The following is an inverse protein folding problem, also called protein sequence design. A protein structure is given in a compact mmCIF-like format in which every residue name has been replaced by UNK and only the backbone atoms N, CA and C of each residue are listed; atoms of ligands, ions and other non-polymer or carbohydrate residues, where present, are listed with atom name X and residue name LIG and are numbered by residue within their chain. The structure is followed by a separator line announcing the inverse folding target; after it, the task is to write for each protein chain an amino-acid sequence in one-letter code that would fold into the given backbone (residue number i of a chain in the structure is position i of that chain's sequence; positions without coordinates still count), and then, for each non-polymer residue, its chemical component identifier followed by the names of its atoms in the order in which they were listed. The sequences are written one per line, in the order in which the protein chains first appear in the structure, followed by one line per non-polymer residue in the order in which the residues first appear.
data_IF_471740292990
#
_entry.id   IF_471740292990
#
_cell.length_a   1.000
_cell.length_b   1.000
_cell.length_c   1.000
_cell.angle_alpha   90.00
_cell.angle_beta   90.00
_cell.angle_gamma   90.00
#
_symmetry.space_group_name_H-M   'P 1'
#
loop_
_entity.id
_entity.type
_entity.pdbx_description
1 polymer ?
#
# COMPACT_ATOMS: atom_id res chain seq x y z
N UNK A 1 12.03 33.99 -13.55
CA UNK A 1 11.52 32.51 -14.02
C UNK A 1 10.77 32.16 -13.07
N UNK A 2 9.47 32.13 -13.45
CA UNK A 2 8.26 31.75 -12.52
C UNK A 2 8.44 30.03 -12.61
N UNK A 3 8.39 29.49 -11.38
CA UNK A 3 8.17 28.33 -11.41
C UNK A 3 6.99 27.83 -10.91
N UNK A 4 6.30 27.05 -11.76
CA UNK A 4 4.32 26.96 -11.62
C UNK A 4 4.51 25.99 -10.33
N UNK A 5 3.72 26.26 -9.29
CA UNK A 5 3.53 25.34 -8.12
C UNK A 5 2.54 24.63 -9.07
N UNK A 6 2.72 23.00 -9.10
CA UNK A 6 1.63 22.05 -9.42
C UNK A 6 1.44 21.62 -8.20
N UNK A 7 -0.06 21.58 -8.40
CA UNK A 7 -1.03 21.28 -7.18
C UNK A 7 -1.32 19.88 -7.46
N UNK A 8 -1.58 18.69 -6.81
CA UNK A 8 -1.80 17.21 -6.44
C UNK A 8 -3.41 17.30 -6.58
N UNK A 9 -4.37 16.55 -7.12
CA UNK A 9 -5.54 16.37 -6.78
C UNK A 9 -6.05 15.20 -6.55
N UNK A 10 -6.28 14.70 -5.25
CA UNK A 10 -7.07 13.03 -5.25
C UNK A 10 -8.26 13.18 -5.05
N UNK A 11 -9.51 12.58 -5.75
CA UNK A 11 -10.40 12.04 -5.35
C UNK A 11 -10.83 11.20 -4.86
N UNK A 12 -11.90 11.00 -3.77
CA UNK A 12 -12.57 9.61 -3.37
C UNK A 12 -13.55 9.17 -4.29
N UNK A 13 -13.48 7.81 -5.08
CA UNK A 13 -13.89 6.79 -6.03
C UNK A 13 -13.99 7.46 -7.67
N UNK A 14 -14.72 6.38 -8.20
CA UNK A 14 -14.51 6.37 -9.19
C UNK A 14 -15.45 7.46 -9.78
N UNK A 15 -15.00 8.61 -10.60
CA UNK A 15 -15.71 9.80 -11.55
C UNK A 15 -16.39 9.38 -12.67
N UNK A 16 -17.41 9.77 -13.15
CA UNK A 16 -17.83 9.75 -13.95
C UNK A 16 -18.00 11.05 -14.82
N UNK A 17 -17.03 11.44 -15.94
CA UNK A 17 -17.03 12.80 -16.85
C UNK A 17 -18.12 12.35 -17.88
N UNK A 18 -18.69 13.71 -17.91
CA UNK A 18 -19.45 13.84 -18.94
C UNK A 18 -19.23 14.22 -20.20
N UNK A 19 -19.75 14.17 -21.31
CA UNK A 19 -19.22 15.19 -22.56
C UNK A 19 -19.03 16.52 -22.33
N UNK A 20 -19.57 17.14 -21.68
CA UNK A 20 -19.22 18.61 -21.15
C UNK A 20 -17.93 18.69 -20.38
N UNK A 21 -17.30 18.08 -19.92
CA UNK A 21 -16.00 17.85 -18.86
C UNK A 21 -15.16 17.55 -19.98
N UNK A 22 -14.98 17.61 -21.21
CA UNK A 22 -13.90 17.11 -21.74
C UNK A 22 -13.45 18.07 -22.33
N UNK A 23 -13.69 19.44 -21.92
CA UNK A 23 -12.63 20.71 -22.38
C UNK A 23 -12.16 21.95 -21.21
N UNK A 24 -12.61 21.14 -20.19
CA UNK A 24 -12.80 21.84 -18.95
C UNK A 24 -11.12 22.12 -18.32
N UNK A 25 -10.86 23.24 -17.46
CA UNK A 25 -9.65 23.62 -16.43
C UNK A 25 -9.69 22.64 -15.63
N UNK A 26 -8.83 22.72 -14.67
CA UNK A 26 -8.41 21.80 -13.92
C UNK A 26 -9.23 22.21 -12.68
N UNK A 27 -8.73 23.83 -12.79
CA UNK A 27 -9.68 24.69 -11.86
C UNK A 27 -11.07 24.36 -11.82
N UNK A 28 -11.47 24.76 -12.92
CA UNK A 28 -13.31 24.45 -13.38
C UNK A 28 -13.70 23.03 -12.85
N UNK A 29 -12.79 21.81 -12.79
CA UNK A 29 -12.70 20.25 -12.75
C UNK A 29 -13.15 20.59 -11.20
N UNK A 30 -12.27 21.21 -10.25
CA UNK A 30 -12.20 20.99 -8.84
C UNK A 30 -13.32 21.93 -8.30
N UNK A 31 -13.99 23.09 -8.76
CA UNK A 31 -14.85 24.08 -8.22
C UNK A 31 -16.38 23.13 -8.81
N UNK A 32 -16.67 22.22 -9.96
CA UNK A 32 -17.81 21.49 -9.86
C UNK A 32 -17.99 20.28 -9.28
N UNK A 33 -16.97 19.69 -8.64
CA UNK A 33 -17.37 18.67 -7.74
C UNK A 33 -17.30 18.98 -6.25
N UNK A 34 -16.32 19.77 -5.71
CA UNK A 34 -16.06 20.15 -4.79
C UNK A 34 -17.50 21.55 -3.75
N UNK A 35 -17.55 22.37 -5.41
CA UNK A 35 -18.26 23.91 -4.67
C UNK A 35 -19.59 24.06 -5.18
N UNK A 36 -19.49 23.15 -6.42
CA UNK A 36 -20.81 23.01 -7.49
C UNK A 36 -21.90 22.28 -7.42
N UNK A 37 -23.37 22.18 -8.44
CA UNK A 37 -24.11 21.29 -8.08
C UNK A 37 -24.33 19.91 -8.13
N UNK A 38 -22.85 19.27 -8.24
CA UNK A 38 -22.75 18.02 -7.64
C UNK A 38 -22.34 17.49 -6.29
N UNK A 39 -22.02 18.54 -5.46
CA UNK A 39 -21.74 18.23 -4.05
C UNK A 39 -23.06 17.37 -3.30
N UNK A 40 -24.08 17.53 -3.87
CA UNK A 40 -24.97 15.97 -2.86
C UNK A 40 -24.74 14.58 -3.32
N UNK A 41 -23.71 14.42 -4.01
CA UNK A 41 -23.71 13.08 -4.40
C UNK A 41 -22.65 12.40 -3.38
N UNK A 42 -22.56 13.50 -2.56
CA UNK A 42 -21.71 13.24 -1.31
C UNK A 42 -22.85 12.33 0.15
N UNK A 43 -24.28 12.83 -0.16
CA UNK A 43 -24.95 12.50 0.98
C UNK A 43 -26.21 11.63 0.09
N UNK A 44 -25.78 10.09 0.13
CA UNK A 44 -27.00 9.00 -0.08
C UNK A 44 -26.25 8.02 0.93
N UNK A 45 -25.40 7.98 2.04
CA UNK A 45 -25.55 6.51 2.59
C UNK A 45 -26.58 6.59 3.60
N UNK A 46 -27.45 5.23 3.08
CA UNK A 46 -28.51 4.95 3.98
C UNK A 46 -28.61 4.60 5.42
N UNK A 47 -29.29 5.55 5.97
CA UNK A 47 -29.16 5.76 7.33
C UNK A 47 -30.08 4.97 8.03
N UNK A 48 -29.37 3.88 8.94
CA UNK A 48 -29.69 2.82 9.70
C UNK A 48 -28.44 1.85 10.23
N UNK A 49 -27.61 2.30 11.62
CA UNK A 49 -28.25 2.34 13.00
C UNK A 49 -27.16 2.34 13.49
N UNK A 50 -27.05 4.17 14.03
CA UNK A 50 -26.40 4.35 15.04
C UNK A 50 -26.53 4.08 16.24
N UNK A 51 -26.83 3.10 16.92
CA UNK A 51 -27.15 2.87 18.41
C UNK A 51 -25.83 1.81 18.83
N UNK A 52 -25.23 2.32 19.79
CA UNK A 52 -24.35 1.70 20.84
C UNK A 52 -22.99 0.75 20.60
N UNK A 53 -22.29 1.57 19.89
CA UNK A 53 -20.48 1.35 20.23
C UNK A 53 -19.76 2.70 20.64
N UNK A 54 -20.06 2.87 22.11
CA UNK A 54 -19.25 3.73 22.76
C UNK A 54 -18.00 2.69 23.09
N UNK A 55 -16.68 3.41 22.86
CA UNK A 55 -15.41 2.44 23.41
C UNK A 55 -15.24 1.54 22.20
N UNK A 56 -14.37 1.92 21.84
CA UNK A 56 -13.26 1.14 20.59
C UNK A 56 -12.37 2.23 19.87
N UNK A 57 -11.23 1.74 20.38
CA UNK A 57 -9.91 2.70 20.16
C UNK A 57 -9.62 3.11 18.77
N UNK A 58 -9.07 4.30 18.56
CA UNK A 58 -8.77 5.22 18.24
C UNK A 58 -7.86 4.08 16.65
N UNK A 59 -8.54 4.06 15.27
CA UNK A 59 -8.22 3.74 13.81
C UNK A 59 -6.99 4.47 13.49
N UNK A 60 -5.87 3.82 13.35
CA UNK A 60 -4.41 4.71 13.00
C UNK A 60 -4.99 3.50 11.62
N UNK A 61 -5.06 4.71 10.62
CA UNK A 61 -4.67 4.21 9.33
C UNK A 61 -3.28 4.94 8.71
N UNK A 62 -2.48 3.26 8.17
CA UNK A 62 -1.52 3.69 7.64
C UNK A 62 -1.37 3.65 6.50
N UNK A 63 -0.80 5.31 5.81
CA UNK A 63 -0.51 5.64 4.24
C UNK A 63 0.99 5.48 4.03
N UNK A 64 1.39 4.96 3.44
CA UNK A 64 2.50 4.95 2.49
C UNK A 64 2.83 6.05 1.69
N UNK A 65 3.23 6.93 1.60
CA UNK A 65 3.54 7.82 0.39
C UNK A 65 4.89 7.48 -0.07
N UNK A 66 4.80 7.00 -1.92
CA UNK A 66 5.37 6.88 -2.86
C UNK A 66 5.90 8.05 -2.89
N UNK A 67 7.04 8.47 -2.99
CA UNK A 67 8.00 9.64 -4.02
C UNK A 67 8.60 9.09 -4.69
N UNK A 68 7.82 9.38 -6.00
CA UNK A 68 8.06 9.27 -7.28
C UNK A 68 8.01 10.89 -7.94
N UNK A 69 9.37 11.47 -7.30
CA UNK A 69 9.03 12.71 -7.76
C UNK A 69 10.44 13.08 -7.92
N UNK A 70 11.58 12.94 -9.81
CA UNK A 70 12.45 13.11 -10.44
C UNK A 70 13.72 12.53 -9.89
N UNK A 71 13.99 12.20 -8.89
CA UNK A 71 15.00 11.23 -8.52
C UNK A 71 15.06 10.10 -8.19
N UNK A 72 15.16 9.09 -9.30
CA UNK A 72 15.18 7.70 -9.47
C UNK A 72 16.15 7.11 -8.31
N UNK A 73 15.74 6.67 -7.29
CA UNK A 73 16.62 5.87 -6.46
C UNK A 73 16.77 4.86 -6.78
N UNK A 74 18.43 4.76 -7.06
CA UNK A 74 19.33 3.75 -7.77
C UNK A 74 20.44 3.31 -6.37
N UNK A 75 20.67 1.61 -6.55
CA UNK A 75 21.48 1.40 -5.68
C UNK A 75 22.60 0.44 -7.02
N UNK A 76 23.67 0.62 -7.18
CA UNK A 76 24.05 0.45 -8.74
C UNK A 76 23.72 0.80 -9.80
N UNK A 77 22.97 -0.46 -10.57
CA UNK A 77 22.33 -0.14 -11.54
C UNK A 77 20.42 -0.20 -11.77
N UNK A 78 20.00 -0.98 -10.33
CA UNK A 78 18.67 -0.97 -9.89
C UNK A 78 17.59 0.27 -10.02
N UNK A 79 16.73 0.00 -10.17
CA UNK A 79 15.79 0.73 -9.41
C UNK A 79 14.79 0.38 -8.84
N UNK A 80 15.06 1.48 -7.39
CA UNK A 80 13.79 1.28 -6.34
C UNK A 80 13.12 1.98 -5.78
N UNK A 81 12.25 2.13 -4.96
CA UNK A 81 10.93 2.86 -4.07
C UNK A 81 11.56 3.13 -2.63
N UNK A 82 11.54 4.56 -2.33
CA UNK A 82 11.70 4.68 -0.61
C UNK A 82 10.00 5.01 -0.46
N UNK A 83 10.12 4.19 0.73
CA UNK A 83 8.83 4.78 1.41
C UNK A 83 9.22 5.04 2.90
N UNK A 84 8.64 6.07 3.40
CA UNK A 84 8.47 6.97 4.69
C UNK A 84 7.05 6.72 5.25
N UNK A 85 6.82 6.90 6.75
CA UNK A 85 5.36 6.75 7.06
C UNK A 85 4.77 8.40 7.03
N UNK A 86 4.06 8.37 6.78
CA UNK A 86 3.30 9.59 7.31
C UNK A 86 1.94 9.40 7.77
N UNK A 87 1.89 10.53 9.01
CA UNK A 87 0.29 10.21 9.22
C UNK A 87 -0.17 11.78 8.99
N UNK A 88 -1.68 11.22 9.33
CA UNK A 88 -2.69 12.17 8.44
C UNK A 88 -3.01 13.38 9.30
N UNK A 89 -2.86 14.70 9.09
CA UNK A 89 -2.86 15.12 9.64
C UNK A 89 -2.11 16.00 10.88
N UNK A 90 -0.94 15.03 10.92
CA UNK A 90 0.43 15.01 11.53
C UNK A 90 1.87 15.29 10.57
N UNK A 91 2.74 15.47 11.54
CA UNK A 91 4.43 15.13 10.90
C UNK A 91 4.72 14.05 12.16
N UNK A 92 4.95 12.92 11.44
CA UNK A 92 5.50 12.39 12.85
C UNK A 92 7.28 12.06 12.45
N UNK A 93 7.67 12.27 14.06
CA UNK A 93 8.95 12.25 14.48
C UNK A 93 9.61 11.23 13.85
N UNK A 94 11.32 11.43 13.64
CA UNK A 94 11.71 10.25 12.59
C UNK A 94 11.78 8.84 13.50
N UNK A 95 11.56 8.93 14.97
CA UNK A 95 11.41 7.79 15.90
C UNK A 95 10.53 7.07 15.65
N UNK A 96 9.17 7.70 15.24
CA UNK A 96 7.83 7.29 14.71
C UNK A 96 7.90 6.54 13.54
N UNK A 97 8.42 7.92 12.29
CA UNK A 97 8.78 6.83 11.15
C UNK A 97 9.55 5.65 10.96
N UNK A 98 10.88 5.60 11.77
CA UNK A 98 11.26 4.16 11.96
C UNK A 98 11.27 3.41 12.51
N UNK A 99 10.17 3.30 13.45
CA UNK A 99 9.13 2.08 14.04
C UNK A 99 8.22 1.79 13.28
N UNK A 100 7.43 2.64 12.22
CA UNK A 100 6.70 2.46 11.60
C UNK A 100 6.91 1.81 10.14
N UNK A 101 8.09 2.28 9.57
CA UNK A 101 9.12 1.79 8.15
C UNK A 101 9.56 0.76 8.74
N UNK A 102 9.97 0.01 9.91
CA UNK A 102 10.58 -1.30 10.38
C UNK A 102 9.01 -2.50 11.09
N UNK A 103 8.44 -2.00 11.47
CA UNK A 103 6.91 -2.75 11.30
C UNK A 103 6.30 -3.69 9.88
N UNK A 104 6.25 -2.59 9.02
CA UNK A 104 6.46 -2.48 7.02
C UNK A 104 7.24 -3.82 7.25
N UNK A 105 8.45 -3.97 7.55
CA UNK A 105 9.66 -4.65 6.99
C UNK A 105 9.66 -6.10 7.51
N UNK A 106 9.15 -6.07 8.69
CA UNK A 106 8.76 -7.29 9.52
C UNK A 106 7.67 -7.57 8.96
N UNK A 107 6.37 -7.49 8.49
CA UNK A 107 5.18 -7.56 7.98
C UNK A 107 5.91 -8.20 6.50
N UNK A 108 6.01 -7.89 5.80
CA UNK A 108 7.25 -8.32 4.85
C UNK A 108 7.69 -9.65 4.93
N UNK A 109 8.59 -9.77 5.55
CA UNK A 109 9.33 -10.94 6.31
C UNK A 109 8.66 -12.29 7.01
N UNK A 110 7.74 -11.64 7.45
CA UNK A 110 6.49 -12.70 8.18
C UNK A 110 5.49 -13.62 6.85
N UNK A 111 5.62 -12.40 5.90
CA UNK A 111 4.81 -13.07 4.68
C UNK A 111 5.41 -13.96 3.74
N UNK A 112 6.70 -13.56 3.60
CA UNK A 112 8.13 -14.30 2.89
C UNK A 112 8.00 -15.64 3.69
N UNK A 113 7.81 -15.44 4.91
CA UNK A 113 8.18 -17.11 6.06
C UNK A 113 6.69 -17.90 5.69
N UNK A 114 5.12 -17.05 5.72
CA UNK A 114 4.33 -17.79 5.52
C UNK A 114 4.30 -18.35 4.11
N UNK A 115 4.57 -17.43 3.14
CA UNK A 115 4.80 -17.77 1.63
C UNK A 115 5.58 -19.28 1.53
N UNK A 116 6.79 -19.02 1.90
CA UNK A 116 7.57 -20.22 1.75
C UNK A 116 6.68 -21.70 2.49
N UNK A 117 6.40 -21.73 3.64
CA UNK A 117 6.00 -22.84 4.50
C UNK A 117 4.72 -23.48 3.12
N UNK A 118 3.90 -22.21 2.97
CA UNK A 118 2.43 -22.60 2.21
C UNK A 118 2.98 -23.27 0.53
N UNK A 119 4.16 -22.59 -0.18
CA UNK A 119 4.66 -23.33 -1.34
C UNK A 119 5.60 -24.77 -1.18
N UNK A 120 5.85 -24.87 0.21
CA UNK A 120 6.33 -26.25 0.71
C UNK A 120 5.75 -27.33 1.08
N UNK A 121 4.20 -26.71 1.25
CA UNK A 121 3.37 -27.86 1.93
C UNK A 121 2.16 -28.33 0.69
N UNK A 122 2.16 -26.91 -0.18
CA UNK A 122 2.03 -27.52 -1.66
C UNK A 122 2.54 -28.42 -2.77
N UNK A 123 3.84 -28.54 -2.24
CA UNK A 123 5.15 -29.29 -2.98
C UNK A 123 5.29 -30.57 -2.76
N UNK A 124 5.10 -30.64 -0.85
CA UNK A 124 4.94 -32.06 -1.27
C UNK A 124 3.60 -32.87 -0.97
N UNK A 125 2.21 -31.53 -1.11
CA UNK A 125 1.06 -32.71 -1.23
C UNK A 125 0.69 -32.32 -3.42
N UNK A 126 1.61 -31.90 -4.03
CA UNK A 126 1.40 -32.47 -5.35
C UNK A 126 0.31 -30.83 -5.88
N UNK A 127 0.03 -30.53 -4.87
CA UNK A 127 -0.60 -29.19 -5.54
C UNK A 127 -0.17 -28.41 -6.04
N UNK A 128 -0.81 -27.82 -7.57
CA UNK A 128 -0.08 -26.62 -8.24
C UNK A 128 -0.64 -25.44 -7.79
N UNK A 129 0.28 -24.14 -7.62
CA UNK A 129 -0.10 -22.92 -7.36
C UNK A 129 0.18 -21.95 -8.42
N UNK A 130 -0.02 -20.81 -8.82
CA UNK A 130 0.35 -19.73 -9.31
C UNK A 130 1.81 -19.52 -9.38
N UNK A 131 2.65 -19.19 -9.67
CA UNK A 131 3.97 -18.27 -9.30
C UNK A 131 3.88 -16.72 -8.70
N UNK A 132 4.19 -16.84 -7.73
CA UNK A 132 3.95 -15.78 -6.38
C UNK A 132 5.04 -15.85 -5.34
N UNK A 133 5.56 -14.76 -5.08
CA UNK A 133 6.43 -14.06 -4.52
C UNK A 133 6.15 -12.68 -3.57
N UNK A 134 7.33 -12.66 -2.56
CA UNK A 134 6.36 -11.42 -1.62
C UNK A 134 7.55 -10.54 -1.84
N UNK A 135 7.47 -8.66 -1.80
CA UNK A 135 8.55 -7.90 -2.38
C UNK A 135 9.96 -8.54 -1.31
N UNK A 136 11.17 -8.15 -2.11
CA UNK A 136 12.15 -7.90 -1.08
C UNK A 136 12.24 -6.73 -0.41
N UNK A 137 12.65 -6.29 0.56
CA UNK A 137 12.80 -5.30 1.35
C UNK A 137 13.91 -4.98 2.35
N UNK A 138 14.25 -3.68 2.49
CA UNK A 138 15.36 -4.02 3.55
C UNK A 138 15.34 -1.59 4.05
N UNK A 139 15.76 -1.79 5.01
CA UNK A 139 16.02 -0.37 5.95
C UNK A 139 17.48 0.21 4.96
N UNK A 140 17.22 1.61 4.48
CA UNK A 140 18.29 2.80 4.59
C UNK A 140 18.09 3.69 5.64
N UNK A 141 19.28 4.10 6.04
CA UNK A 141 19.10 5.48 6.75
C UNK A 141 20.20 6.20 6.44
N UNK A 142 19.54 7.58 5.66
CA UNK A 142 20.37 8.79 5.30
C UNK A 142 21.40 9.32 6.48
N UNK A 143 22.79 9.57 5.12
CA UNK A 143 23.81 9.91 5.76
C UNK A 143 23.93 11.69 5.82
N UNK A 144 24.19 12.39 6.90
CA UNK A 144 24.20 13.78 6.65
C UNK A 144 22.70 14.54 7.11
N UNK A 145 22.89 15.64 6.66
CA UNK A 145 21.45 16.41 6.38
C UNK A 145 20.50 15.65 5.60
N UNK A 146 19.09 15.30 6.09
CA UNK A 146 17.99 14.83 5.98
C UNK A 146 17.28 15.60 4.61
N UNK A 147 17.34 14.90 3.55
CA UNK A 147 16.98 15.45 2.13
C UNK A 147 15.28 16.06 2.45
N UNK A 148 14.94 16.74 1.48
CA UNK A 148 13.57 17.34 1.58
C UNK A 148 12.19 16.62 1.86
N UNK A 149 12.75 15.49 1.11
CA UNK A 149 11.98 14.36 0.87
C UNK A 149 11.18 13.46 2.12
N UNK A 150 12.42 13.62 3.26
CA UNK A 150 12.24 13.14 4.54
C UNK A 150 11.51 13.90 5.05
N UNK A 151 11.34 14.87 5.19
CA UNK A 151 10.01 15.76 5.51
C UNK A 151 10.68 16.23 7.06
N UNK A 152 11.88 16.15 7.60
CA UNK A 152 12.64 16.32 8.86
C UNK A 152 13.37 17.77 8.23
N UNK A 153 13.50 18.46 9.90
CA UNK A 153 14.61 19.72 9.81
C UNK A 153 16.04 19.32 10.16
N UNK A 154 16.85 20.27 9.34
CA UNK A 154 17.93 20.16 9.51
C UNK A 154 19.20 19.76 10.88
N UNK A 155 18.57 20.37 12.09
CA UNK A 155 18.40 19.46 12.96
C UNK A 155 18.43 18.31 13.47
N UNK A 156 18.43 16.85 12.79
CA UNK A 156 17.69 15.86 12.32
C UNK A 156 18.40 15.31 11.96
N UNK A 157 20.34 15.62 11.85
CA UNK A 157 21.18 14.67 11.20
C UNK A 157 20.93 13.16 11.20
N UNK A 158 21.68 12.13 10.13
CA UNK A 158 21.11 11.15 10.14
C UNK A 158 20.10 10.63 10.72
N UNK A 159 19.15 11.28 10.74
CA UNK A 159 17.41 10.21 11.54
C UNK A 159 16.84 9.60 10.52
N UNK A 160 16.68 10.05 9.22
CA UNK A 160 15.56 9.75 8.02
C UNK A 160 16.25 8.26 7.89
N UNK A 161 15.48 7.38 7.89
CA UNK A 161 14.82 5.94 7.43
C UNK A 161 14.14 5.89 7.00
N UNK A 162 14.34 4.95 6.13
CA UNK A 162 13.78 4.71 4.50
C UNK A 162 13.50 3.59 4.21
N UNK A 163 12.24 2.46 4.28
CA UNK A 163 11.88 1.19 3.74
C UNK A 163 11.92 1.27 2.32
N UNK A 164 12.80 0.28 1.85
CA UNK A 164 13.44 0.33 0.54
C UNK A 164 12.61 -0.92 -0.27
N UNK A 165 12.17 -0.59 -1.71
CA UNK A 165 11.37 -2.09 -2.04
C UNK A 165 12.05 -1.54 -3.86
N UNK A 166 12.17 -3.02 -4.60
CA UNK A 166 12.65 -2.70 -5.67
C UNK A 166 11.08 -2.28 -6.58
N UNK A 167 11.52 -1.44 -7.14
CA UNK A 167 10.65 -0.79 -8.18
C UNK A 167 10.30 -1.64 -9.37
N UNK A 168 8.59 -1.44 -9.17
CA UNK A 168 7.39 -1.89 -10.28
C UNK A 168 7.10 -1.50 -11.36
N UNK A 169 6.36 -2.07 -12.00
CA UNK A 169 5.78 -1.95 -13.03
C UNK A 169 4.50 -0.64 -12.41
N UNK A 170 4.11 0.01 -13.32
CA UNK A 170 2.74 0.60 -12.57
C UNK A 170 0.98 0.32 -12.59
N UNK A 171 1.32 -0.95 -13.47
CA UNK A 171 0.48 -2.41 -13.01
C UNK A 171 0.05 -2.69 -12.05
N UNK A 172 -0.74 -2.77 -10.99
CA UNK A 172 -1.27 -3.20 -9.88
C UNK A 172 -2.39 -3.94 -9.52
N UNK A 173 -2.58 -5.52 -9.23
CA UNK A 173 -4.02 -6.13 -8.96
C UNK A 173 -3.99 -6.05 -7.73
N UNK A 174 -5.35 -6.27 -7.21
CA UNK A 174 -5.77 -6.12 -6.17
C UNK A 174 -6.66 -7.37 -5.89
N UNK A 175 -6.60 -8.18 -4.99
CA UNK A 175 -6.90 -9.38 -4.98
C UNK A 175 -8.17 -9.41 -3.74
N UNK A 176 -7.64 -8.82 -2.71
CA UNK A 176 -8.28 -8.76 -1.36
C UNK A 176 -8.78 -7.35 -0.68
N UNK A 177 -9.58 -6.75 -0.42
CA UNK A 177 -9.44 -5.45 0.37
C UNK A 177 -9.72 -5.59 2.35
N UNK A 178 -9.00 -4.64 3.05
CA UNK A 178 -9.31 -4.65 4.24
C UNK A 178 -10.14 -5.62 5.17
N UNK A 179 -11.96 -5.56 4.35
CA UNK A 179 -12.79 -6.17 5.06
C UNK A 179 -13.74 -7.01 3.89
N UNK A 180 -12.41 -7.28 2.77
CA UNK A 180 -13.23 -7.81 1.42
C UNK A 180 -12.17 -8.49 0.57
N UNK A 181 -13.08 -10.00 0.33
CA UNK A 181 -12.74 -11.40 0.35
C UNK A 181 -13.14 -11.72 -1.33
N UNK A 182 -12.66 -11.20 -2.00
CA UNK A 182 -13.85 -11.87 -3.14
C UNK A 182 -13.33 -12.64 -3.46
N UNK A 183 -14.45 -14.17 -3.93
CA UNK A 183 -14.28 -15.38 -4.49
C UNK A 183 -13.22 -15.07 -5.68
N UNK A 184 -11.73 -15.91 -6.20
CA UNK A 184 -11.85 -15.62 -7.50
C UNK A 184 -11.79 -17.39 -8.36
N UNK A 185 -11.64 -17.32 -9.27
CA UNK A 185 -12.06 -19.07 -9.68
C UNK A 185 -10.34 -18.91 -10.77
N UNK A 186 -9.80 -17.55 -11.19
CA UNK A 186 -8.83 -17.85 -11.84
C UNK A 186 -7.07 -18.19 -11.12
N UNK A 187 -6.56 -19.06 -11.66
CA UNK A 187 -5.57 -19.77 -11.00
C UNK A 187 -4.70 -18.84 -10.01
N UNK A 188 -4.30 -17.51 -10.32
CA UNK A 188 -3.53 -17.01 -9.42
C UNK A 188 -4.63 -16.11 -8.07
N UNK A 189 -6.13 -16.32 -8.25
CA UNK A 189 -6.83 -15.63 -7.55
C UNK A 189 -6.87 -16.97 -6.30
N UNK A 190 -7.06 -17.98 -6.83
CA UNK A 190 -7.50 -19.08 -6.11
C UNK A 190 -5.85 -19.43 -5.35
N UNK A 191 -4.83 -19.44 -5.68
CA UNK A 191 -3.80 -19.04 -5.18
C UNK A 191 -3.70 -18.16 -3.92
N UNK A 192 -3.85 -16.85 -4.53
CA UNK A 192 -4.04 -16.25 -3.01
C UNK A 192 -5.02 -16.33 -2.02
N UNK A 193 -6.00 -16.54 -2.33
CA UNK A 193 -7.22 -17.25 -1.66
C UNK A 193 -6.67 -18.20 -0.32
N UNK A 194 -6.23 -19.35 -1.18
CA UNK A 194 -5.90 -20.62 -0.44
C UNK A 194 -4.41 -19.82 0.85
N UNK A 195 -3.13 -19.19 0.12
CA UNK A 195 -2.41 -18.15 0.91
C UNK A 195 -2.68 -17.73 1.70
N UNK A 196 -3.81 -16.84 1.70
CA UNK A 196 -4.54 -15.94 3.28
C UNK A 196 -5.24 -16.96 3.72
N UNK A 197 -6.02 -18.13 3.48
CA UNK A 197 -6.45 -19.07 4.39
C UNK A 197 -5.67 -19.78 4.92
N UNK A 198 -4.31 -20.15 4.29
CA UNK A 198 -3.49 -21.28 4.98
C UNK A 198 -2.78 -19.96 6.21
N UNK A 199 -2.23 -18.96 6.14
CA UNK A 199 -1.62 -18.22 6.90
C UNK A 199 -2.61 -17.68 8.33
N UNK A 200 -4.25 -18.21 7.81
CA UNK A 200 -4.89 -18.14 9.20
C UNK A 200 -4.92 -18.91 10.08
N UNK A 201 -5.00 -20.46 9.10
CA UNK A 201 -4.77 -21.90 9.60
C UNK A 201 -3.31 -22.05 10.72
N UNK A 202 -2.63 -21.76 10.05
CA UNK A 202 -0.68 -21.62 10.63
C UNK A 202 -0.75 -20.79 11.42
N UNK A 203 -1.05 -20.12 11.53
CA UNK A 203 -1.21 -19.22 12.87
C UNK A 203 -1.99 -19.01 13.96
N UNK A 204 -2.73 -20.69 13.96
CA UNK A 204 -3.93 -20.87 15.09
C UNK A 204 -4.79 -20.13 14.70
N UNK A 205 -5.11 -19.19 14.24
CA UNK A 205 -6.79 -18.22 13.74
C UNK A 205 -5.96 -16.97 14.28
N UNK A 206 -4.54 -16.43 14.35
CA UNK A 206 -4.30 -15.22 14.83
C UNK A 206 -4.00 -14.30 14.39
N UNK A 207 -3.94 -14.58 12.70
CA UNK A 207 -3.37 -14.27 11.94
C UNK A 207 -4.05 -13.88 10.77
N UNK A 208 -5.18 -13.02 9.88
CA UNK A 208 -5.73 -13.09 8.20
C UNK A 208 -5.08 -12.09 7.79
N UNK A 209 -4.34 -12.24 6.74
CA UNK A 209 -4.03 -11.74 5.62
C UNK A 209 -5.23 -10.78 5.03
N UNK A 210 -4.98 -9.84 4.73
CA UNK A 210 -5.86 -8.76 4.22
C UNK A 210 -5.23 -7.38 3.39
N UNK A 211 -5.80 -6.83 2.07
CA UNK A 211 -5.14 -6.01 1.05
C UNK A 211 -4.15 -6.55 0.28
N UNK A 212 -4.48 -7.42 -0.02
CA UNK A 212 -3.21 -8.66 -0.97
C UNK A 212 -3.81 -7.80 -2.10
N UNK A 213 -2.27 -7.30 -2.43
CA UNK A 213 -2.26 -6.96 -3.77
C UNK A 213 -0.73 -7.13 -4.37
N UNK A 214 -0.75 -7.17 -5.64
CA UNK A 214 0.74 -7.13 -6.72
C UNK A 214 0.97 -6.84 -7.80
N UNK A 215 1.49 -7.13 -8.71
CA UNK A 215 2.40 -6.88 -9.73
C UNK A 215 3.13 -7.70 -10.92
N UNK A 216 2.69 -8.62 -12.25
CA UNK A 216 3.89 -9.52 -12.84
C UNK A 216 4.73 -8.60 -12.93
N UNK A 217 6.02 -9.00 -12.84
CA UNK A 217 7.23 -9.07 -13.27
C UNK A 217 7.75 -10.65 -13.91
N UNK A 218 8.43 -9.83 -14.84
CA UNK A 218 9.48 -10.96 -15.48
C UNK A 218 10.51 -11.50 -14.54
N UNK A 219 10.64 -12.43 -14.04
CA UNK A 219 12.23 -12.96 -13.44
C UNK A 219 12.15 -14.25 -14.55
N UNK A 220 13.54 -14.23 -14.87
CA UNK A 220 14.52 -15.23 -15.22
C UNK A 220 13.38 -15.63 -16.65
N UNK A 221 12.98 -14.93 -17.49
CA UNK A 221 11.83 -15.25 -18.26
C UNK A 221 10.18 -15.66 -18.09
N UNK A 222 10.45 -15.98 -16.27
CA UNK A 222 9.14 -16.74 -15.99
C UNK A 222 7.91 -15.41 -15.70
N UNK A 223 6.78 -15.39 -15.91
CA UNK A 223 6.04 -14.06 -15.50
C UNK A 223 5.79 -14.51 -14.01
N UNK A 224 6.40 -13.76 -12.36
CA UNK A 224 5.73 -14.20 -11.07
C UNK A 224 5.09 -12.61 -11.34
N UNK A 225 3.99 -13.28 -9.95
CA UNK A 225 3.54 -12.06 -9.09
C UNK A 225 4.11 -11.65 -7.83
N UNK A 226 4.36 -10.60 -7.85
CA UNK A 226 5.20 -10.21 -6.65
C UNK A 226 4.00 -9.72 -5.96
N UNK A 227 4.09 -9.66 -4.45
CA UNK A 227 3.01 -9.17 -3.56
C UNK A 227 3.72 -8.12 -2.58
N UNK A 228 2.72 -7.35 -2.46
CA UNK A 228 3.52 -6.01 -1.85
C UNK A 228 2.32 -4.93 -1.00
N UNK A 229 3.14 -4.58 -0.17
CA UNK A 229 1.73 -3.63 0.82
C UNK A 229 0.64 -4.15 1.30
N UNK A 230 1.24 -5.62 1.93
CA UNK A 230 0.05 -6.56 2.48
C UNK A 230 0.10 -5.63 3.65
N UNK A 231 -1.44 -6.47 3.86
CA UNK A 231 -1.54 -6.12 5.55
C UNK A 231 -2.00 -7.61 6.44
N UNK A 232 -2.26 -7.33 7.76
CA UNK A 232 -2.27 -8.59 8.45
C UNK A 232 -3.19 -7.61 9.57
N UNK A 233 -4.56 -8.38 10.07
CA UNK A 233 -5.42 -8.15 10.99
C UNK A 233 -4.89 -9.06 12.04
N UNK A 234 -4.47 -8.71 13.36
CA UNK A 234 -4.69 -9.49 14.84
C UNK A 234 -5.79 -9.45 15.44
N UNK A 235 -6.06 -10.33 16.56
CA UNK A 235 -6.93 -10.25 17.46
C UNK A 235 -6.48 -9.16 18.73
N UNK A 236 -5.46 -8.89 18.37
CA UNK A 236 -5.07 -7.30 19.28
C UNK A 236 -5.30 -6.21 18.61
N UNK A 237 -5.59 -6.00 17.26
CA UNK A 237 -5.24 -5.19 16.32
C UNK A 237 -3.87 -5.18 15.74
#
# INVERSE_FOLDING_TARGET
MHQSNEVEFRFTENKIFTPRTRHSTVGELYDAYVNGDYSWYRSDAPSQTQKKAKKLGLRYHLKLELYIDKQKLTIGTDLFVAKRYVEIGGVPTADENREEVMKELVLLKNNEWFLGNFQRDCKKTGVEIADITVSEAFLIQEVGQPSTAAGLDEAQINKAVWLIEPRRTKATEKFTGTLQYPIRTDRTGMTIGAFAHYTFCSSNCQLVLADIQGSYMSIDGHNVLILFDLMMHSMAG
#
